data_IF_182522068681
#
_entry.id   IF_182522068681
#
_cell.length_a   1.000
_cell.length_b   1.000
_cell.length_c   1.000
_cell.angle_alpha   90.00
_cell.angle_beta   90.00
_cell.angle_gamma   90.00
#
_symmetry.space_group_name_H-M   'P 1'
#
loop_
_entity.id
_entity.type
_entity.pdbx_description
1 polymer ?
#
# COMPACT_ATOMS: atom_id res chain seq x y z
N UNK A 1 -37.64 23.12 9.93
CA UNK A 1 -37.02 23.14 8.34
C UNK A 1 -37.21 21.23 8.44
N UNK A 2 -37.40 20.85 7.33
CA UNK A 2 -37.15 19.75 6.94
C UNK A 2 -35.27 19.37 6.80
N UNK A 3 -34.83 18.53 7.23
CA UNK A 3 -33.60 17.94 7.59
C UNK A 3 -32.82 18.30 6.29
N UNK A 4 -32.25 18.83 5.41
CA UNK A 4 -30.91 18.84 4.24
C UNK A 4 -30.17 17.51 4.27
N UNK A 5 -29.88 16.28 3.83
CA UNK A 5 -28.53 15.04 4.32
C UNK A 5 -28.20 15.32 2.49
N UNK A 6 -26.97 15.51 2.76
CA UNK A 6 -25.94 15.16 1.38
C UNK A 6 -25.76 14.06 1.54
N UNK A 7 -25.54 13.21 0.35
CA UNK A 7 -24.32 11.62 0.39
C UNK A 7 -23.36 11.84 -0.85
N UNK A 8 -22.23 11.75 -0.11
CA UNK A 8 -21.02 11.31 -0.76
C UNK A 8 -20.71 9.48 -0.88
N UNK A 9 -21.01 9.01 -1.96
CA UNK A 9 -20.59 7.34 -1.93
C UNK A 9 -18.74 7.37 -2.71
N UNK A 10 -18.26 6.41 -2.40
CA UNK A 10 -17.35 6.25 -3.31
C UNK A 10 -16.28 4.95 -2.20
N UNK A 11 -15.62 4.55 -3.10
CA UNK A 11 -14.63 3.58 -2.45
C UNK A 11 -13.64 4.37 -1.44
N UNK A 12 -13.46 5.54 -1.61
CA UNK A 12 -12.57 6.03 -0.91
C UNK A 12 -11.02 5.24 -0.65
N UNK A 13 -10.30 4.77 -1.73
CA UNK A 13 -9.32 4.18 -1.60
C UNK A 13 -7.59 4.92 -2.13
N UNK A 14 -7.84 5.80 -1.49
CA UNK A 14 -7.95 6.34 -0.34
C UNK A 14 -9.20 7.24 -0.57
N UNK A 15 -9.80 7.84 0.66
CA UNK A 15 -10.31 9.76 0.23
C UNK A 15 -9.16 10.42 0.22
N UNK A 16 -9.04 11.72 -0.19
CA UNK A 16 -8.68 12.54 -0.67
C UNK A 16 -8.81 14.28 -0.65
N UNK A 17 -7.80 15.05 -1.02
CA UNK A 17 -8.90 16.52 -1.14
C UNK A 17 -9.98 16.79 -1.68
N UNK A 18 -10.05 16.69 -2.78
CA UNK A 18 -10.96 16.13 -3.67
C UNK A 18 -12.22 15.94 -3.06
N UNK A 19 -12.20 14.76 -2.68
CA UNK A 19 -13.59 14.42 -1.78
C UNK A 19 -14.20 15.60 -0.46
N UNK A 20 -13.26 16.05 0.26
CA UNK A 20 -13.55 16.70 1.22
C UNK A 20 -13.86 18.11 0.82
N UNK A 21 -13.34 18.60 -0.58
CA UNK A 21 -13.79 19.75 -1.23
C UNK A 21 -15.25 19.50 -1.94
N UNK A 22 -15.53 18.71 -2.17
CA UNK A 22 -16.94 17.99 -2.83
C UNK A 22 -17.74 18.16 -1.64
N UNK A 23 -17.63 17.44 -0.56
CA UNK A 23 -18.87 17.28 0.40
C UNK A 23 -19.01 18.89 1.14
N UNK A 24 -17.56 19.77 1.41
CA UNK A 24 -17.80 21.19 1.81
C UNK A 24 -18.80 21.85 0.59
N UNK A 25 -18.04 21.88 -0.55
CA UNK A 25 -19.48 23.09 -1.11
C UNK A 25 -20.46 22.72 -1.27
N UNK A 26 -20.37 21.01 -1.60
CA UNK A 26 -22.42 20.43 -1.32
C UNK A 26 -22.54 20.98 0.02
N UNK A 27 -22.39 21.13 0.89
CA UNK A 27 -22.85 21.55 1.96
C UNK A 27 -23.17 23.13 2.22
N UNK A 28 -22.02 23.96 1.68
CA UNK A 28 -22.55 25.26 1.59
C UNK A 28 -23.54 25.23 0.50
N UNK A 29 -23.44 25.28 -0.28
CA UNK A 29 -24.26 25.71 -2.14
C UNK A 29 -25.80 25.02 -2.00
N UNK A 30 -25.64 24.18 -1.10
CA UNK A 30 -27.20 23.25 -0.67
C UNK A 30 -27.41 23.53 0.63
N UNK A 31 -27.00 24.26 1.36
CA UNK A 31 -27.04 24.52 2.76
C UNK A 31 -27.97 23.40 3.87
N UNK A 32 -27.09 22.61 3.28
CA UNK A 32 -27.04 20.79 4.13
C UNK A 32 -26.89 20.99 5.36
N UNK A 33 -27.52 20.44 6.67
CA UNK A 33 -27.59 19.93 7.73
C UNK A 33 -26.34 19.00 7.86
N UNK A 34 -26.02 17.92 6.93
CA UNK A 34 -24.82 17.10 7.33
C UNK A 34 -24.74 16.40 5.81
N UNK A 35 -23.26 16.22 6.19
CA UNK A 35 -22.93 15.38 4.41
C UNK A 35 -22.50 13.62 5.16
N UNK A 36 -23.20 12.96 4.79
CA UNK A 36 -22.91 11.43 4.93
C UNK A 36 -21.91 11.26 4.01
N UNK A 37 -20.57 11.32 4.56
CA UNK A 37 -19.66 9.95 3.66
C UNK A 37 -19.61 8.00 3.90
N UNK A 38 -19.82 7.59 2.80
CA UNK A 38 -20.68 6.57 2.46
C UNK A 38 -19.38 5.63 1.96
N UNK A 39 -18.58 5.11 2.45
CA UNK A 39 -17.52 4.14 1.74
C UNK A 39 -18.07 2.97 1.79
N UNK A 40 -18.27 2.51 0.25
CA UNK A 40 -18.92 1.56 -0.06
C UNK A 40 -18.04 -0.08 0.37
N UNK A 41 -19.32 -0.84 0.61
CA UNK A 41 -18.86 -2.32 1.05
C UNK A 41 -18.08 -3.21 0.05
N UNK A 42 -18.54 -4.00 -0.51
CA UNK A 42 -18.49 -5.11 -1.71
C UNK A 42 -18.59 -4.08 -2.55
N UNK A 43 -17.78 -3.25 -3.31
CA UNK A 43 -18.33 -2.98 -5.10
C UNK A 43 -18.48 -4.16 -6.27
N UNK A 44 -19.61 -4.40 -6.93
CA UNK A 44 -19.13 -5.73 -7.70
C UNK A 44 -18.08 -5.63 -8.68
N UNK A 45 -17.49 -4.29 -8.65
CA UNK A 45 -16.76 -3.84 -10.10
C UNK A 45 -15.81 -3.53 -9.99
N UNK A 46 -15.05 -3.44 -8.54
CA UNK A 46 -13.86 -2.65 -7.84
C UNK A 46 -13.42 -3.28 -7.11
N UNK A 47 -11.98 -4.03 -7.06
CA UNK A 47 -11.53 -4.29 -6.11
C UNK A 47 -10.09 -3.38 -5.30
N UNK A 48 -10.94 -2.60 -3.77
CA UNK A 48 -9.90 -1.69 -3.38
C UNK A 48 -8.16 -3.04 -3.14
N UNK A 49 -7.29 -1.91 -3.20
CA UNK A 49 -6.08 -2.08 -2.91
C UNK A 49 -5.71 -1.99 -1.09
N UNK A 50 -6.49 -1.39 -0.42
CA UNK A 50 -6.55 -1.67 0.71
C UNK A 50 -7.94 -2.22 1.50
N UNK A 51 -7.95 -2.59 3.24
CA UNK A 51 -8.48 -3.39 3.81
C UNK A 51 -9.68 -2.40 4.14
N UNK A 52 -11.04 -2.89 3.89
CA UNK A 52 -12.23 -2.10 4.52
C UNK A 52 -11.79 -1.16 5.65
N UNK A 53 -11.15 -2.26 6.49
CA UNK A 53 -10.82 -0.71 7.89
C UNK A 53 -10.16 -0.01 7.62
N UNK A 54 -9.11 -0.14 6.78
CA UNK A 54 -8.02 0.99 6.60
C UNK A 54 -8.83 2.33 5.69
N UNK A 55 -9.79 1.82 4.69
CA UNK A 55 -10.66 3.06 4.16
C UNK A 55 -11.06 3.84 5.30
N UNK A 56 -11.83 3.23 5.89
CA UNK A 56 -12.86 3.37 6.90
C UNK A 56 -12.52 4.64 7.98
N UNK A 57 -10.80 3.94 8.50
CA UNK A 57 -9.94 4.77 9.15
C UNK A 57 -9.35 6.37 8.46
N UNK A 58 -9.33 5.97 7.28
CA UNK A 58 -8.94 7.25 6.83
C UNK A 58 -10.14 8.34 6.44
N UNK A 59 -11.20 7.75 6.61
CA UNK A 59 -12.37 8.49 6.17
C UNK A 59 -12.43 9.30 7.55
N UNK A 60 -12.63 8.17 8.95
CA UNK A 60 -12.47 9.49 9.81
C UNK A 60 -11.64 10.33 10.32
N UNK A 61 -10.38 9.75 9.78
CA UNK A 61 -9.49 10.92 10.13
C UNK A 61 -9.67 12.06 8.89
N UNK A 62 -10.47 11.93 8.27
CA UNK A 62 -10.86 13.16 6.86
C UNK A 62 -11.74 13.51 7.32
N UNK A 63 -13.04 13.70 8.46
CA UNK A 63 -13.72 14.73 8.42
C UNK A 63 -13.87 15.58 8.67
N UNK A 64 -14.63 16.81 8.76
CA UNK A 64 -14.51 18.11 9.08
C UNK A 64 -15.71 18.37 9.60
N UNK A 65 -16.60 19.15 9.92
CA UNK A 65 -17.27 19.92 10.95
C UNK A 65 -18.98 19.70 10.22
N UNK A 66 -20.04 19.21 10.17
CA UNK A 66 -20.93 18.63 9.47
C UNK A 66 -20.82 17.46 8.52
N UNK A 67 -19.40 16.57 8.31
CA UNK A 67 -19.48 15.42 7.64
C UNK A 67 -19.64 14.96 9.12
N UNK A 68 -20.00 13.10 8.53
CA UNK A 68 -20.82 12.33 9.22
C UNK A 68 -19.89 10.70 8.07
N UNK A 69 -19.48 9.75 8.79
CA UNK A 69 -18.68 8.25 8.00
C UNK A 69 -20.33 7.47 8.76
N UNK A 70 -20.62 6.98 7.74
CA UNK A 70 -21.93 5.71 7.27
C UNK A 70 -21.35 4.50 7.05
N UNK A 71 -20.96 3.32 8.45
CA UNK A 71 -20.38 2.32 7.66
C UNK A 71 -21.71 1.31 7.25
N UNK A 72 -22.40 1.84 6.98
CA UNK A 72 -23.85 0.94 6.66
C UNK A 72 -23.65 -0.07 5.50
N UNK A 73 -23.18 0.27 4.19
CA UNK A 73 -22.50 -0.44 3.38
C UNK A 73 -21.40 -1.69 3.71
N UNK A 74 -20.44 -1.13 4.20
CA UNK A 74 -19.48 -1.77 4.90
C UNK A 74 -20.03 -2.69 5.90
N UNK A 75 -21.17 -2.76 6.88
CA UNK A 75 -21.86 -4.01 7.88
C UNK A 75 -22.52 -4.59 6.64
N UNK A 76 -23.03 -4.63 5.50
CA UNK A 76 -23.82 -5.19 4.90
C UNK A 76 -22.82 -6.47 4.16
N UNK A 77 -23.53 -7.98 3.90
CA UNK A 77 -22.92 -8.38 3.22
C UNK A 77 -23.25 -8.65 1.69
N UNK A 78 -22.93 -9.59 1.19
CA UNK A 78 -22.94 -9.50 -0.13
C UNK A 78 -22.17 -7.99 -1.01
N UNK A 79 -23.20 -8.12 -2.14
CA UNK A 79 -23.57 -6.84 -3.35
C UNK A 79 -23.78 -5.38 -2.73
N UNK A 80 -23.30 -4.71 -2.41
CA UNK A 80 -23.95 -3.31 -2.17
C UNK A 80 -24.79 -1.94 -3.08
N UNK A 81 -26.04 -1.89 -2.91
CA UNK A 81 -26.54 -0.89 -4.11
C UNK A 81 -27.21 0.34 -3.46
N UNK A 82 -27.25 1.34 -4.57
CA UNK A 82 -27.40 3.02 -3.85
C UNK A 82 -29.02 2.55 -3.59
N UNK A 83 -29.94 1.70 -4.39
CA UNK A 83 -31.36 1.32 -3.89
C UNK A 83 -31.77 1.24 -2.85
N UNK A 84 -30.40 -0.01 -2.11
CA UNK A 84 -31.52 -0.64 -1.12
C UNK A 84 -30.57 0.71 -0.16
N UNK A 85 -29.81 1.16 0.27
CA UNK A 85 -28.85 2.27 0.67
C UNK A 85 -30.34 3.60 1.11
N UNK A 86 -30.42 4.11 -0.11
CA UNK A 86 -31.28 4.97 -0.28
C UNK A 86 -32.79 4.56 0.64
N UNK A 87 -33.44 3.77 0.25
CA UNK A 87 -34.81 2.72 0.92
C UNK A 87 -34.14 2.71 2.24
N UNK A 88 -32.89 2.75 2.64
CA UNK A 88 -32.88 2.50 4.22
C UNK A 88 -32.87 3.62 5.09
N UNK A 89 -32.18 4.93 4.15
CA UNK A 89 -32.34 6.02 5.08
C UNK A 89 -33.62 7.14 4.73
N UNK A 90 -34.38 6.82 3.42
CA UNK A 90 -35.73 7.17 3.47
C UNK A 90 -37.07 6.80 4.49
N UNK A 91 -36.57 5.20 5.40
CA UNK A 91 -37.27 4.64 6.36
C UNK A 91 -36.57 5.49 7.91
N UNK A 92 -35.53 5.91 8.20
CA UNK A 92 -34.97 6.44 8.98
C UNK A 92 -35.23 8.20 8.97
N UNK A 93 -35.06 8.85 8.21
CA UNK A 93 -35.06 10.08 7.88
C UNK A 93 -36.68 10.55 6.74
N UNK A 94 -37.76 10.06 7.52
CA UNK A 94 -38.67 10.22 5.95
C UNK A 94 -39.43 11.57 5.67
N UNK A 95 -38.88 12.14 6.93
CA UNK A 95 -39.23 13.81 6.21
C UNK A 95 -37.91 14.82 5.60
N UNK A 96 -36.47 13.69 5.28
CA UNK A 96 -35.96 15.06 4.75
C UNK A 96 -35.40 14.46 3.43
N UNK A 97 -35.17 15.46 2.81
CA UNK A 97 -34.46 16.07 1.39
C UNK A 97 -33.17 15.41 1.26
N UNK A 98 -33.53 14.47 0.44
CA UNK A 98 -31.29 13.68 0.32
C UNK A 98 -31.28 14.23 -0.96
N UNK A 99 -30.15 14.48 -0.80
CA UNK A 99 -28.94 14.86 -2.01
C UNK A 99 -27.86 13.91 -1.74
N UNK A 100 -28.10 12.81 -3.31
CA UNK A 100 -26.71 12.52 -3.67
C UNK A 100 -25.50 12.98 -4.30
N UNK A 101 -24.27 13.44 -4.20
CA UNK A 101 -23.80 14.19 -4.49
C UNK A 101 -22.86 13.20 -5.33
N UNK A 102 -22.65 13.65 -6.79
CA UNK A 102 -21.91 13.10 -7.58
C UNK A 102 -21.14 13.79 -8.67
N UNK A 103 -19.83 13.46 -9.40
CA UNK A 103 -18.97 13.94 -10.35
C UNK A 103 -20.01 14.12 -11.82
N UNK A 104 -19.62 14.52 -12.74
CA UNK A 104 -20.46 14.71 -14.36
C UNK A 104 -19.68 13.78 -14.88
N UNK A 105 -19.23 12.70 -14.57
CA UNK A 105 -18.39 11.61 -14.82
C UNK A 105 -19.64 10.45 -14.50
N UNK A 106 -20.61 10.47 -13.72
CA UNK A 106 -21.01 9.58 -12.74
C UNK A 106 -22.35 9.48 -13.47
N UNK A 107 -22.99 10.65 -14.10
CA UNK A 107 -24.34 11.38 -13.92
C UNK A 107 -24.74 10.83 -15.77
N UNK A 108 -23.32 10.27 -16.26
CA UNK A 108 -24.06 9.55 -17.94
C UNK A 108 -24.38 8.04 -17.48
N UNK A 109 -23.78 7.53 -16.55
CA UNK A 109 -23.93 6.42 -15.93
C UNK A 109 -25.06 6.06 -15.27
N UNK A 110 -25.69 6.77 -14.98
CA UNK A 110 -26.99 6.70 -13.95
C UNK A 110 -27.73 5.59 -14.28
N UNK A 111 -28.48 5.88 -15.68
CA UNK A 111 -29.08 4.42 -16.41
C UNK A 111 -28.96 3.17 -16.23
N UNK A 112 -27.08 2.83 -15.63
CA UNK A 112 -26.76 1.41 -15.26
C UNK A 112 -26.83 1.48 -13.75
N UNK A 113 -27.04 2.16 -13.02
CA UNK A 113 -27.40 1.35 -11.50
C UNK A 113 -28.63 0.69 -11.43
N UNK A 114 -28.58 -0.04 -10.54
CA UNK A 114 -29.63 -1.10 -9.93
C UNK A 114 -31.15 -0.16 -9.77
N UNK A 115 -32.42 -0.70 -10.44
CA UNK A 115 -33.56 0.29 -9.97
C UNK A 115 -33.23 1.33 -10.28
N UNK A 116 -32.43 2.26 -11.36
CA UNK A 116 -32.43 3.45 -11.31
C UNK A 116 -33.40 4.43 -11.39
N UNK A 117 -34.48 3.65 -11.37
CA UNK A 117 -36.06 4.84 -11.37
C UNK A 117 -36.13 4.80 -10.29
N UNK A 118 -35.93 4.10 -9.32
CA UNK A 118 -36.39 3.62 -7.77
C UNK A 118 -35.51 5.02 -7.13
N UNK A 119 -33.91 5.09 -7.53
CA UNK A 119 -33.45 5.98 -7.60
C UNK A 119 -33.34 7.08 -7.65
N UNK A 120 -34.10 7.77 -8.70
CA UNK A 120 -34.18 8.93 -9.31
C UNK A 120 -35.21 9.28 -8.26
N UNK A 121 -36.27 8.67 -8.07
CA UNK A 121 -37.55 9.13 -7.01
C UNK A 121 -37.30 9.80 -5.56
N UNK A 122 -35.91 8.66 -5.26
CA UNK A 122 -35.61 8.16 -3.46
C UNK A 122 -34.54 10.16 -3.14
N UNK A 123 -34.18 10.32 -4.37
CA UNK A 123 -33.21 11.81 -4.40
C UNK A 123 -32.92 12.77 -5.06
N UNK A 124 -31.99 13.61 -5.03
CA UNK A 124 -31.78 14.93 -6.04
C UNK A 124 -30.58 14.84 -5.99
N UNK A 125 -30.18 14.52 -7.07
CA UNK A 125 -28.70 14.70 -7.77
C UNK A 125 -27.85 16.03 -7.92
N UNK A 126 -27.03 16.09 -7.01
CA UNK A 126 -25.88 17.28 -6.84
C UNK A 126 -24.75 16.84 -7.49
N UNK A 127 -24.23 17.61 -8.67
CA UNK A 127 -23.98 17.24 -9.68
C UNK A 127 -22.25 18.27 -9.71
N UNK A 128 -21.20 18.24 -9.59
CA UNK A 128 -20.24 18.68 -9.36
C UNK A 128 -19.58 18.72 -10.80
N UNK A 129 -19.29 19.80 -11.68
CA UNK A 129 -18.88 19.98 -13.04
C UNK A 129 -17.41 19.88 -13.30
N UNK A 130 -17.44 19.21 -14.36
CA UNK A 130 -15.52 18.67 -14.13
C UNK A 130 -14.93 18.84 -15.43
N UNK A 131 -14.17 19.31 -15.77
CA UNK A 131 -13.08 19.74 -16.79
C UNK A 131 -13.20 18.67 -17.84
N UNK A 132 -14.15 18.90 -19.42
CA UNK A 132 -14.38 17.70 -20.40
C UNK A 132 -15.01 16.97 -20.52
N UNK A 133 -16.51 16.51 -18.90
CA UNK A 133 -17.50 15.90 -18.99
C UNK A 133 -19.10 17.04 -18.78
N UNK A 134 -19.55 16.88 -19.79
CA UNK A 134 -20.79 17.39 -20.12
C UNK A 134 -21.61 15.99 -20.02
N UNK A 135 -21.92 15.84 -18.80
CA UNK A 135 -23.29 14.80 -18.57
C UNK A 135 -25.10 15.17 -18.88
N UNK A 136 -25.53 14.52 -20.05
CA UNK A 136 -26.86 14.80 -19.84
C UNK A 136 -27.70 13.99 -18.60
N UNK A 137 -28.69 14.78 -18.36
CA UNK A 137 -29.06 14.21 -16.88
C UNK A 137 -30.20 13.11 -17.48
N UNK A 138 -30.67 11.68 -16.99
CA UNK A 138 -31.58 11.32 -17.52
C UNK A 138 -33.43 12.16 -17.14
N UNK A 139 -33.93 12.34 -18.24
CA UNK A 139 -35.16 12.80 -17.63
C UNK A 139 -36.04 12.79 -16.76
N UNK A 140 -35.78 11.42 -16.01
CA UNK A 140 -36.66 11.45 -14.78
C UNK A 140 -35.40 11.54 -13.48
N UNK A 141 -34.57 12.27 -13.22
CA UNK A 141 -33.71 12.65 -12.75
C UNK A 141 -33.60 13.83 -11.57
N UNK A 142 -34.01 14.12 -10.46
CA UNK A 142 -33.99 15.67 -10.37
C UNK A 142 -32.23 15.85 -9.94
N UNK A 143 -32.22 17.12 -11.28
CA UNK A 143 -30.48 17.26 -10.71
C UNK A 143 -30.16 19.20 -10.75
N UNK A 144 -29.41 19.30 -9.37
CA UNK A 144 -28.83 20.27 -9.14
C UNK A 144 -27.31 20.40 -9.73
N UNK A 145 -26.95 21.11 -10.38
CA UNK A 145 -25.70 21.92 -11.09
C UNK A 145 -24.67 22.46 -9.58
N UNK A 146 -23.72 22.28 -9.12
CA UNK A 146 -23.31 22.60 -8.41
C UNK A 146 -22.53 23.96 -8.97
N UNK A 147 -22.07 25.26 -8.43
CA UNK A 147 -21.10 26.14 -9.01
C UNK A 147 -19.43 25.99 -8.70
N UNK A 148 -19.57 25.27 -7.55
CA UNK A 148 -18.09 24.86 -7.37
C UNK A 148 -16.94 24.06 -8.32
N UNK A 149 -16.28 23.81 -8.89
CA UNK A 149 -15.76 22.79 -9.89
C UNK A 149 -15.34 21.71 -9.22
N UNK A 150 -15.28 20.59 -9.52
CA UNK A 150 -14.56 19.54 -9.61
C UNK A 150 -13.43 19.41 -9.26
N UNK A 151 -12.41 19.27 -8.31
CA UNK A 151 -10.96 19.41 -8.24
C UNK A 151 -10.38 18.05 -8.98
N UNK A 152 -9.20 18.20 -9.57
CA UNK A 152 -8.27 17.29 -10.60
C UNK A 152 -7.41 16.68 -9.65
N UNK A 153 -7.81 15.94 -8.79
CA UNK A 153 -7.56 14.68 -7.85
C UNK A 153 -8.23 13.26 -7.39
N UNK A 154 -7.27 12.88 -8.19
CA UNK A 154 -7.95 11.35 -8.34
C UNK A 154 -7.10 10.23 -6.85
N UNK A 155 -7.82 9.37 -6.86
CA UNK A 155 -7.70 8.45 -5.84
C UNK A 155 -6.07 7.54 -6.76
N UNK A 156 -5.86 7.34 -7.79
CA UNK A 156 -4.94 6.71 -8.44
C UNK A 156 -3.76 7.44 -8.82
N UNK A 157 -3.78 8.51 -8.57
CA UNK A 157 -2.53 9.64 -8.39
C UNK A 157 -2.18 9.37 -6.89
N UNK A 158 -3.06 9.28 -6.12
CA UNK A 158 -2.68 9.30 -4.66
C UNK A 158 -1.60 7.99 -4.35
N UNK A 159 -2.22 7.05 -4.71
CA UNK A 159 -1.86 5.65 -5.06
C UNK A 159 -0.07 6.22 -5.54
N UNK A 160 -0.36 5.87 -7.05
CA UNK A 160 0.67 6.07 -7.36
C UNK A 160 2.15 7.27 -6.87
N UNK A 161 2.02 8.23 -5.97
CA UNK A 161 2.37 9.17 -5.13
C UNK A 161 3.19 8.35 -4.33
N UNK A 162 2.07 7.57 -3.61
CA UNK A 162 2.17 6.64 -2.43
C UNK A 162 3.21 5.65 -2.37
N UNK A 163 2.63 4.98 -3.53
CA UNK A 163 3.49 3.70 -3.98
C UNK A 163 5.22 4.23 -4.52
N UNK A 164 5.98 5.63 -4.13
CA UNK A 164 7.23 5.80 -4.90
C UNK A 164 7.49 7.06 -3.61
N UNK A 165 6.79 6.51 -2.38
CA UNK A 165 6.87 7.68 -1.07
C UNK A 165 7.50 9.03 -0.83
N UNK A 166 6.74 9.39 -2.29
CA UNK A 166 6.12 11.12 -2.14
C UNK A 166 5.67 12.05 -1.40
N UNK A 167 5.82 13.02 -0.92
CA UNK A 167 4.84 13.61 -0.48
C UNK A 167 3.01 13.55 -0.87
N UNK A 168 2.25 13.51 0.09
CA UNK A 168 1.17 13.34 -0.49
C UNK A 168 0.14 14.63 0.48
N UNK A 169 0.75 15.09 1.41
CA UNK A 169 0.28 16.78 1.61
C UNK A 169 -0.44 17.51 0.90
N UNK A 170 -0.55 17.79 -0.22
CA UNK A 170 -1.09 18.46 -1.61
C UNK A 170 -2.32 17.45 -2.01
N UNK A 171 -2.51 16.39 -1.60
CA UNK A 171 -3.14 15.64 -2.29
C UNK A 171 -4.32 14.83 -1.57
N UNK A 172 -3.93 14.64 0.08
CA UNK A 172 -5.00 14.21 0.92
C UNK A 172 -4.97 15.11 1.97
N UNK A 173 -5.69 15.06 3.04
CA UNK A 173 -5.20 15.60 4.70
C UNK A 173 -4.31 15.04 5.47
N UNK A 174 -3.41 15.88 5.94
CA UNK A 174 -2.61 15.52 6.73
C UNK A 174 -2.71 14.70 7.63
N UNK A 175 -3.42 14.20 8.31
CA UNK A 175 -4.08 13.04 9.45
C UNK A 175 -3.97 11.46 8.45
N UNK A 176 -4.33 11.50 6.93
CA UNK A 176 -4.79 10.50 6.05
C UNK A 176 -3.17 10.38 5.87
N UNK A 177 -2.04 11.68 5.13
CA UNK A 177 -1.17 11.38 4.74
C UNK A 177 -0.45 10.65 5.71
N UNK A 178 -0.42 10.85 7.07
CA UNK A 178 0.62 10.31 8.01
C UNK A 178 0.13 8.91 8.00
N UNK A 179 -1.48 8.53 8.30
CA UNK A 179 -2.08 7.38 8.81
C UNK A 179 -1.27 6.06 7.23
N UNK A 180 -1.25 6.76 5.96
CA UNK A 180 -0.91 6.14 4.69
C UNK A 180 0.70 5.85 4.86
N UNK A 181 1.41 6.56 5.56
CA UNK A 181 2.98 6.12 5.61
C UNK A 181 2.50 5.68 7.44
N UNK A 182 1.96 5.80 8.04
CA UNK A 182 2.87 4.62 8.90
C UNK A 182 2.25 2.97 8.86
N UNK A 183 1.41 2.86 8.15
CA UNK A 183 0.77 1.61 8.03
C UNK A 183 1.14 1.24 6.84
N UNK A 184 2.06 1.93 5.74
CA UNK A 184 2.43 1.40 4.71
C UNK A 184 1.65 0.70 3.42
N UNK A 185 0.84 1.73 3.39
CA UNK A 185 -0.70 1.53 2.52
C UNK A 185 0.00 2.06 1.30
N UNK A 186 -0.54 1.44 0.30
CA UNK A 186 -0.18 1.16 -1.32
C UNK A 186 1.40 1.90 -1.35
N UNK A 187 2.12 1.00 -0.96
CA UNK A 187 3.56 0.35 -1.49
C UNK A 187 3.67 -0.79 -2.04
N UNK A 188 2.30 -1.64 -2.06
CA UNK A 188 2.21 -2.78 -3.09
C UNK A 188 0.70 -2.06 -3.64
N UNK A 189 0.55 -2.79 -4.95
CA UNK A 189 -0.72 -3.15 -5.44
C UNK A 189 -1.73 -3.71 -4.81
N UNK A 190 -1.55 -4.32 -3.76
CA UNK A 190 -2.24 -5.65 -3.05
C UNK A 190 -2.20 -5.31 -1.65
N UNK A 191 -3.13 -5.67 -0.59
CA UNK A 191 -3.53 -5.73 1.00
C UNK A 191 -1.87 -6.17 1.79
N UNK A 192 -1.44 -6.13 2.61
CA UNK A 192 -0.35 -6.78 3.43
C UNK A 192 -0.53 -8.39 3.59
N UNK A 193 -2.34 -7.88 4.29
CA UNK A 193 -2.83 -9.48 4.06
C UNK A 193 -3.02 -10.38 3.21
N UNK A 194 -3.33 -10.06 2.18
CA UNK A 194 -3.53 -10.40 0.71
C UNK A 194 -1.65 -10.69 0.35
N UNK A 195 -0.69 -9.91 0.43
CA UNK A 195 0.91 -10.26 0.26
C UNK A 195 0.91 -11.50 1.57
N UNK A 196 0.93 -11.78 2.08
CA UNK A 196 0.99 -12.79 3.27
C UNK A 196 -0.13 -14.00 2.86
N UNK A 197 -1.34 -13.84 2.33
CA UNK A 197 -1.55 -15.08 1.83
C UNK A 197 -0.98 -15.50 0.58
N UNK A 198 -1.02 -15.06 -0.49
CA UNK A 198 -0.10 -15.54 -1.56
C UNK A 198 1.10 -16.12 -1.03
N UNK A 199 1.71 -15.47 -0.08
CA UNK A 199 2.90 -16.06 0.07
C UNK A 199 3.30 -17.43 0.89
N UNK A 200 1.85 -17.32 1.47
CA UNK A 200 1.86 -18.63 2.37
C UNK A 200 1.97 -19.74 1.67
N UNK A 201 0.65 -19.66 0.63
CA UNK A 201 0.88 -20.68 -0.88
C UNK A 201 1.86 -20.79 -1.58
N UNK A 202 2.78 -19.92 -2.04
CA UNK A 202 4.31 -19.94 -2.92
C UNK A 202 5.12 -20.70 -1.99
N UNK A 203 5.41 -20.08 -0.50
CA UNK A 203 6.60 -20.51 0.32
C UNK A 203 6.06 -21.64 1.04
N UNK A 204 7.41 -22.52 1.66
CA UNK A 204 7.24 -24.03 2.35
C UNK A 204 7.12 -23.02 3.92
N UNK A 205 6.43 -24.09 4.76
CA UNK A 205 6.10 -23.27 6.60
C UNK A 205 7.37 -22.62 7.07
N UNK A 206 8.46 -23.45 6.67
CA UNK A 206 9.50 -23.01 7.50
C UNK A 206 10.06 -21.71 6.70
N UNK A 207 10.04 -21.28 5.11
CA UNK A 207 10.61 -20.45 4.54
C UNK A 207 9.25 -19.29 5.04
N UNK A 208 8.39 -19.31 4.86
CA UNK A 208 6.95 -18.81 5.50
C UNK A 208 7.37 -17.86 6.93
N UNK A 209 7.68 -18.84 7.86
CA UNK A 209 8.23 -18.39 8.89
C UNK A 209 9.40 -17.06 9.54
N UNK A 210 10.32 -17.75 8.74
CA UNK A 210 11.54 -17.11 8.38
C UNK A 210 10.98 -15.76 7.98
N UNK A 211 10.18 -15.61 6.54
CA UNK A 211 10.30 -13.94 5.93
C UNK A 211 9.19 -13.06 7.07
N UNK A 212 8.39 -13.92 7.85
CA UNK A 212 7.44 -13.54 9.35
C UNK A 212 8.43 -12.68 9.43
N UNK A 213 9.84 -13.50 10.37
CA UNK A 213 10.60 -13.21 11.67
C UNK A 213 11.25 -11.88 10.46
N UNK A 214 11.76 -12.42 9.46
CA UNK A 214 12.34 -11.05 8.74
C UNK A 214 12.21 -9.57 8.46
N UNK A 215 10.57 -9.47 8.34
CA UNK A 215 9.62 -8.19 8.01
C UNK A 215 9.57 -7.95 9.40
N UNK A 216 9.42 -8.53 10.40
CA UNK A 216 9.00 -8.37 11.51
C UNK A 216 10.29 -7.72 12.35
N UNK A 217 11.58 -8.28 12.83
CA UNK A 217 12.98 -7.58 12.59
C UNK A 217 13.53 -6.03 11.96
N UNK A 218 13.09 -6.15 10.66
CA UNK A 218 13.42 -5.05 9.71
C UNK A 218 12.68 -3.98 9.87
N UNK A 219 11.47 -4.23 10.46
CA UNK A 219 10.24 -2.99 11.19
C UNK A 219 11.05 -2.60 12.41
N UNK A 220 11.50 -3.46 13.28
CA UNK A 220 12.02 -3.17 14.51
C UNK A 220 13.57 -2.25 14.47
N UNK A 221 14.38 -2.70 13.56
CA UNK A 221 15.63 -2.13 13.20
C UNK A 221 15.51 -0.60 12.78
N UNK A 222 14.16 -0.49 11.41
CA UNK A 222 13.82 1.00 11.32
C UNK A 222 13.39 1.98 11.61
N UNK A 223 12.75 1.08 13.35
CA UNK A 223 12.36 2.00 13.97
C UNK A 223 13.24 2.83 14.80
N UNK A 224 14.64 1.52 15.82
CA UNK A 224 15.74 1.79 16.07
C UNK A 224 16.47 2.97 15.40
N UNK A 225 16.47 2.70 14.22
CA UNK A 225 17.97 3.38 12.83
C UNK A 225 17.04 5.02 12.52
N UNK A 226 15.79 5.14 12.88
CA UNK A 226 15.37 6.40 11.79
C UNK A 226 14.84 6.00 10.32
N UNK A 227 14.84 5.00 10.43
CA UNK A 227 14.42 4.66 8.85
C UNK A 227 12.71 4.13 8.46
N UNK A 228 12.73 3.84 7.35
CA UNK A 228 10.82 3.58 7.19
C UNK A 228 10.39 2.23 7.17
N UNK A 229 9.27 1.70 8.63
CA UNK A 229 9.10 0.46 9.19
C UNK A 229 8.56 0.24 8.16
N UNK A 230 7.79 1.05 7.44
CA UNK A 230 6.66 0.43 6.59
C UNK A 230 7.40 -0.11 5.53
N UNK A 231 8.24 0.61 4.00
CA UNK A 231 9.25 0.20 3.48
C UNK A 231 10.18 -1.17 3.98
N UNK A 232 10.49 -1.06 4.85
CA UNK A 232 11.35 -2.32 5.58
C UNK A 232 10.76 -3.50 5.62
N UNK A 233 8.77 -3.28 6.37
CA UNK A 233 8.25 -4.67 6.77
C UNK A 233 7.65 -5.12 4.96
N UNK A 234 7.71 -4.45 4.07
CA UNK A 234 7.58 -4.79 2.65
C UNK A 234 8.63 -5.48 2.22
N UNK A 235 9.48 -4.59 2.16
CA UNK A 235 11.11 -5.57 1.81
C UNK A 235 10.89 -6.56 2.66
N UNK A 236 11.56 -7.09 3.53
CA UNK A 236 11.24 -8.01 4.36
C UNK A 236 10.17 -9.32 4.24
N UNK A 237 9.18 -8.66 3.98
CA UNK A 237 8.16 -9.92 3.28
C UNK A 237 8.32 -10.39 2.17
N UNK A 238 9.12 -9.74 1.55
CA UNK A 238 9.52 -9.52 -0.36
C UNK A 238 10.64 -10.62 -0.46
N UNK A 239 11.30 -10.50 0.37
CA UNK A 239 13.20 -10.39 0.29
C UNK A 239 13.27 -12.11 -0.38
N UNK A 240 12.32 -13.04 -0.03
CA UNK A 240 12.21 -14.58 -0.45
C UNK A 240 11.21 -14.59 -0.90
N UNK A 241 10.80 -14.12 -1.56
CA UNK A 241 9.37 -14.18 -2.52
C UNK A 241 10.22 -15.56 -3.58
N UNK A 242 11.52 -15.52 -4.38
CA UNK A 242 11.73 -16.42 -5.08
C UNK A 242 12.17 -17.54 -4.83
N UNK A 243 12.58 -17.95 -3.38
CA UNK A 243 13.17 -18.80 -2.77
C UNK A 243 12.47 -20.55 -3.13
N UNK A 244 11.33 -20.40 -3.44
CA UNK A 244 10.95 -21.62 -3.51
C UNK A 244 11.17 -22.10 -5.56
N UNK A 245 11.33 -21.10 -6.41
CA UNK A 245 11.96 -21.23 -7.81
C UNK A 245 12.67 -22.71 -7.71
N UNK A 246 13.09 -22.60 -9.25
CA UNK A 246 14.36 -23.29 -9.44
C UNK A 246 14.94 -21.89 -10.49
N UNK A 247 16.37 -22.83 -11.12
CA UNK A 247 17.18 -21.90 -11.38
C UNK A 247 16.70 -21.39 -12.88
N UNK A 248 15.73 -22.45 -13.65
CA UNK A 248 15.20 -21.44 -14.83
C UNK A 248 14.31 -20.96 -15.17
N UNK A 249 13.21 -20.90 -13.77
CA UNK A 249 12.39 -20.37 -13.48
C UNK A 249 12.85 -18.82 -12.86
N UNK A 250 13.87 -18.49 -12.25
CA UNK A 250 14.77 -17.56 -12.06
C UNK A 250 15.47 -16.54 -13.10
N UNK A 251 16.43 -17.57 -13.87
CA UNK A 251 16.56 -16.77 -15.20
C UNK A 251 15.23 -16.35 -15.71
N UNK A 252 14.52 -16.86 -16.19
CA UNK A 252 13.41 -16.47 -17.39
C UNK A 252 12.87 -15.02 -16.28
N UNK A 253 12.75 -15.20 -15.14
CA UNK A 253 12.08 -13.76 -14.76
C UNK A 253 13.00 -12.52 -14.40
N UNK A 254 14.34 -12.70 -14.16
CA UNK A 254 14.96 -11.68 -14.15
C UNK A 254 15.98 -11.29 -15.33
N UNK A 255 15.94 -11.98 -16.06
CA UNK A 255 15.93 -11.72 -17.74
C UNK A 255 14.69 -10.85 -18.31
N UNK A 256 13.36 -10.81 -18.02
CA UNK A 256 11.94 -10.57 -18.25
C UNK A 256 12.01 -9.20 -17.83
N UNK A 257 12.54 -9.05 -16.34
CA UNK A 257 12.68 -8.24 -15.67
C UNK A 257 13.75 -6.78 -15.97
N UNK A 258 15.01 -7.35 -17.11
CA UNK A 258 15.92 -6.76 -17.02
C UNK A 258 17.38 -6.29 -15.75
N UNK A 259 17.22 -6.93 -15.22
CA UNK A 259 17.75 -7.14 -13.99
C UNK A 259 18.92 -7.54 -14.31
N UNK A 260 20.42 -6.28 -13.70
CA UNK A 260 21.50 -6.79 -14.17
C UNK A 260 22.12 -7.84 -12.48
N UNK A 261 22.72 -8.73 -13.18
CA UNK A 261 23.33 -9.95 -12.56
C UNK A 261 24.64 -10.22 -13.02
N UNK A 262 25.41 -10.68 -12.24
CA UNK A 262 27.15 -10.93 -12.40
C UNK A 262 27.11 -12.76 -12.67
N UNK A 263 27.89 -13.01 -13.99
CA UNK A 263 27.76 -14.79 -13.80
C UNK A 263 27.61 -15.86 -12.57
N UNK A 264 28.31 -14.79 -11.47
CA UNK A 264 28.50 -15.98 -10.19
C UNK A 264 27.04 -16.07 -9.90
N UNK A 265 26.40 -15.01 -9.93
CA UNK A 265 25.04 -14.94 -9.39
C UNK A 265 24.15 -15.75 -10.21
N UNK A 266 24.47 -15.39 -11.86
CA UNK A 266 23.96 -15.95 -12.41
C UNK A 266 23.22 -17.34 -12.16
N UNK A 267 24.36 -18.29 -11.95
CA UNK A 267 24.47 -19.69 -12.02
C UNK A 267 24.06 -20.02 -9.94
N UNK A 268 23.90 -19.58 -9.43
CA UNK A 268 23.50 -19.80 -8.18
C UNK A 268 22.64 -19.32 -7.65
N UNK A 269 21.76 -20.38 -7.48
CA UNK A 269 19.73 -20.32 -6.71
C UNK A 269 20.43 -19.48 -5.37
N UNK A 270 21.43 -19.67 -4.61
CA UNK A 270 20.95 -18.79 -3.64
C UNK A 270 21.76 -17.56 -3.79
N UNK A 271 21.82 -17.28 -4.73
CA UNK A 271 22.01 -15.83 -4.92
C UNK A 271 21.04 -15.18 -5.70
N UNK A 272 21.02 -15.82 -7.05
CA UNK A 272 20.16 -15.49 -7.98
C UNK A 272 18.59 -14.95 -7.68
N UNK A 273 18.14 -15.72 -6.24
CA UNK A 273 16.50 -15.37 -5.71
C UNK A 273 16.44 -13.94 -5.54
N UNK A 274 17.73 -13.11 -4.74
CA UNK A 274 17.27 -11.90 -5.05
C UNK A 274 16.92 -10.88 -5.61
N UNK A 275 17.22 -11.35 -7.25
CA UNK A 275 17.13 -10.31 -8.49
C UNK A 275 15.85 -11.41 -8.69
N UNK A 276 15.52 -12.25 -8.91
CA UNK A 276 14.00 -12.74 -9.07
C UNK A 276 13.17 -12.34 -7.98
N UNK A 277 13.31 -12.14 -7.28
CA UNK A 277 13.09 -11.23 -5.58
C UNK A 277 12.28 -10.26 -6.10
N UNK A 278 13.01 -9.26 -6.71
CA UNK A 278 12.60 -8.02 -7.03
C UNK A 278 11.64 -7.91 -8.56
N UNK A 279 11.81 -8.99 -9.13
CA UNK A 279 11.03 -9.42 -10.32
C UNK A 279 9.85 -9.59 -10.08
N UNK A 280 9.80 -10.19 -9.36
CA UNK A 280 8.28 -10.94 -8.66
C UNK A 280 7.93 -9.91 -7.78
N UNK A 281 8.66 -8.66 -7.02
CA UNK A 281 8.15 -7.32 -6.35
C UNK A 281 7.47 -6.75 -7.04
N UNK A 282 7.72 -6.90 -8.34
CA UNK A 282 7.57 -5.49 -9.01
C UNK A 282 6.42 -5.93 -9.67
N UNK A 283 6.44 -7.20 -10.60
CA UNK A 283 5.94 -7.82 -11.56
C UNK A 283 4.42 -8.33 -10.54
N UNK A 284 4.12 -9.33 -9.27
CA UNK A 284 2.90 -9.65 -8.85
C UNK A 284 2.45 -8.27 -7.34
N UNK A 285 3.01 -7.79 -7.40
CA UNK A 285 3.20 -7.01 -5.63
C UNK A 285 3.24 -5.27 -6.41
N UNK A 286 3.46 -5.33 -7.36
CA UNK A 286 3.41 -3.55 -7.51
C UNK A 286 4.64 -2.92 -7.12
N UNK A 287 5.07 -3.37 -6.61
CA UNK A 287 6.42 -2.33 -5.93
C UNK A 287 7.06 -1.51 -7.05
N UNK A 288 7.17 -0.67 -6.48
CA UNK A 288 7.96 0.53 -7.68
C UNK A 288 9.30 0.83 -7.06
N UNK A 289 8.97 1.49 -5.72
CA UNK A 289 9.91 1.91 -4.52
C UNK A 289 11.30 1.64 -4.93
N UNK A 290 12.02 2.53 -5.01
CA UNK A 290 13.06 2.35 -5.43
C UNK A 290 14.27 1.82 -4.80
N UNK A 291 14.34 2.09 -3.07
CA UNK A 291 14.95 1.83 -2.06
C UNK A 291 14.41 0.37 -1.46
N UNK A 292 12.92 -0.03 -1.63
CA UNK A 292 12.81 -1.42 -1.84
C UNK A 292 12.60 -2.52 -2.34
N UNK A 293 13.43 -2.81 -3.81
CA UNK A 293 13.65 -3.14 -4.68
C UNK A 293 15.19 -2.96 -4.20
N UNK A 294 16.23 -2.13 -4.30
CA UNK A 294 17.32 -1.92 -4.01
C UNK A 294 17.55 -3.23 -2.98
N UNK A 295 16.75 -3.08 -1.57
CA UNK A 295 16.92 -3.46 -0.60
C UNK A 295 17.03 -5.42 -0.73
N UNK A 296 16.10 -5.21 -1.04
CA UNK A 296 15.68 -7.00 -2.15
C UNK A 296 17.00 -7.52 -2.93
N UNK A 297 17.01 -6.77 -3.70
CA UNK A 297 18.38 -7.10 -4.78
C UNK A 297 19.17 -7.60 -3.76
N UNK A 298 19.85 -6.47 -2.41
CA UNK A 298 20.85 -6.68 -2.07
C UNK A 298 21.68 -7.81 -0.31
N UNK A 299 19.98 -7.94 0.13
CA UNK A 299 19.90 -8.58 1.03
C UNK A 299 20.75 -10.09 1.23
N UNK A 300 21.34 -10.54 0.22
CA UNK A 300 22.14 -11.91 0.07
C UNK A 300 23.58 -11.40 0.27
N UNK A 301 24.02 -10.33 -0.72
CA UNK A 301 25.39 -10.78 -0.89
C UNK A 301 26.24 -8.99 -0.33
N UNK A 302 25.43 -8.47 -0.15
CA UNK A 302 25.47 -6.80 0.39
C UNK A 302 25.82 -6.19 -1.11
N UNK A 303 27.17 -5.10 -0.52
CA UNK A 303 27.52 -4.47 -1.58
C UNK A 303 28.27 -3.35 -1.58
N UNK A 304 28.90 -2.16 -1.97
CA UNK A 304 29.26 -1.19 -1.96
C UNK A 304 28.21 -0.12 -1.77
N UNK A 305 28.55 1.12 -1.06
CA UNK A 305 27.06 2.55 -0.95
C UNK A 305 25.77 1.96 -0.66
N UNK A 306 25.48 0.40 0.43
CA UNK A 306 24.17 0.34 0.91
C UNK A 306 23.55 1.42 1.62
N UNK A 307 22.55 1.44 1.46
CA UNK A 307 21.68 2.53 1.97
C UNK A 307 21.21 1.89 3.25
N UNK A 308 20.55 2.41 4.38
CA UNK A 308 20.13 2.41 5.43
C UNK A 308 19.05 1.04 5.27
N UNK A 309 18.21 1.42 4.37
CA UNK A 309 17.54 0.32 4.07
C UNK A 309 17.65 -0.78 3.74
N UNK A 310 19.04 -1.41 2.91
CA UNK A 310 20.00 -2.15 2.38
C UNK A 310 20.47 -3.12 3.62
N UNK A 311 20.96 -1.91 4.73
CA UNK A 311 21.38 -2.33 5.64
C UNK A 311 20.66 -3.28 6.77
N UNK A 312 19.64 -2.60 6.91
CA UNK A 312 18.69 -3.07 7.24
C UNK A 312 18.14 -4.58 6.90
N UNK A 313 17.46 -4.79 6.21
CA UNK A 313 17.41 -5.39 5.37
C UNK A 313 18.37 -7.50 5.31
N UNK A 314 19.79 -6.68 4.75
CA UNK A 314 20.60 -7.51 4.96
C UNK A 314 20.59 -7.91 6.50
N UNK A 315 20.87 -7.28 7.25
CA UNK A 315 21.12 -7.76 8.75
C UNK A 315 19.47 -8.50 9.43
N UNK A 316 18.30 -8.06 8.95
CA UNK A 316 17.30 -8.46 9.48
C UNK A 316 17.24 -9.84 8.97
N UNK A 317 17.73 -10.39 7.64
CA UNK A 317 17.58 -11.85 7.02
C UNK A 317 18.77 -12.43 7.75
N UNK A 318 19.63 -12.33 8.51
CA UNK A 318 20.85 -12.68 9.59
C UNK A 318 20.81 -12.81 10.79
N UNK A 319 19.48 -11.99 11.19
CA UNK A 319 19.85 -12.11 12.73
C UNK A 319 17.86 -12.18 13.51
N UNK A 320 17.27 -12.35 12.27
CA UNK A 320 15.81 -12.82 12.86
C UNK A 320 15.78 -13.78 13.41
N UNK A 321 14.34 -13.70 15.07
CA UNK A 321 14.79 -15.06 15.78
C UNK A 321 14.48 -16.15 15.54
N UNK A 322 14.16 -16.84 14.41
CA UNK A 322 13.84 -18.12 14.24
C UNK A 322 15.31 -18.71 13.65
N UNK A 323 16.11 -18.06 13.35
CA UNK A 323 17.68 -18.95 13.35
C UNK A 323 18.07 -19.53 13.71
N UNK A 324 18.43 -20.68 13.50
CA UNK A 324 19.59 -21.61 14.47
C UNK A 324 20.48 -20.97 15.39
N UNK A 325 20.90 -21.49 16.43
CA UNK A 325 21.68 -20.89 17.08
C UNK A 325 23.50 -21.07 16.41
N UNK A 326 24.28 -19.97 16.39
CA UNK A 326 25.62 -19.99 16.02
C UNK A 326 26.68 -19.28 16.24
N UNK A 327 27.90 -19.57 16.37
CA UNK A 327 28.65 -18.53 17.12
C UNK A 327 28.84 -17.34 16.50
N UNK A 328 28.90 -16.32 17.03
CA UNK A 328 28.72 -14.91 16.27
C UNK A 328 27.37 -14.04 16.10
N UNK A 329 26.12 -15.00 16.59
CA UNK A 329 24.69 -14.35 16.14
C UNK A 329 24.70 -13.37 17.12
N UNK A 330 24.78 -13.84 18.24
CA UNK A 330 24.10 -12.90 19.52
C UNK A 330 25.04 -11.46 19.46
N UNK A 331 26.29 -11.61 19.48
CA UNK A 331 27.25 -10.55 18.76
C UNK A 331 26.29 -9.43 17.35
N UNK A 332 26.42 -9.99 16.43
CA UNK A 332 25.72 -9.75 15.34
C UNK A 332 24.14 -8.86 16.24
N UNK A 333 23.40 -9.72 16.75
CA UNK A 333 22.07 -8.94 17.42
C UNK A 333 22.40 -7.75 18.53
N UNK A 334 23.42 -8.05 18.97
CA UNK A 334 23.16 -6.56 19.80
C UNK A 334 24.01 -5.55 19.09
N UNK A 335 24.77 -5.58 18.04
CA UNK A 335 25.16 -4.56 17.54
C UNK A 335 24.20 -4.04 16.57
N UNK A 336 23.32 -4.79 16.38
CA UNK A 336 22.80 -4.17 14.82
C UNK A 336 21.49 -3.50 15.04
N UNK A 337 21.18 -3.78 17.09
CA UNK A 337 20.41 -2.43 17.80
C UNK A 337 20.84 -1.09 17.91
N UNK A 338 22.42 -0.89 17.99
CA UNK A 338 23.49 0.20 17.90
C UNK A 338 23.74 0.59 16.43
N UNK A 339 24.23 0.70 15.79
CA UNK A 339 25.02 0.47 15.10
C UNK A 339 24.82 -0.93 13.95
N UNK A 340 24.41 -0.14 12.36
CA UNK A 340 24.51 -1.06 11.42
C UNK A 340 25.31 -1.19 10.59
N UNK A 341 25.81 -0.46 10.51
CA UNK A 341 27.31 -0.42 10.01
C UNK A 341 28.35 -1.79 10.64
N UNK A 342 28.43 -1.48 11.93
CA UNK A 342 29.06 -2.74 12.60
C UNK A 342 28.77 -4.08 12.85
N UNK A 343 27.58 -4.12 12.72
CA UNK A 343 26.23 -5.24 12.68
C UNK A 343 27.02 -5.75 11.68
N UNK A 344 26.62 -5.26 10.54
CA UNK A 344 26.44 -5.81 9.05
C UNK A 344 28.49 -6.05 8.40
N UNK A 345 29.12 -5.48 9.34
CA UNK A 345 30.65 -5.61 8.84
C UNK A 345 30.72 -6.83 9.40
N UNK A 346 30.52 -7.32 10.57
CA UNK A 346 30.59 -8.46 11.40
C UNK A 346 29.65 -9.68 11.19
N UNK A 347 28.43 -9.28 10.59
CA UNK A 347 28.10 -10.42 9.22
C UNK A 347 28.22 -10.86 8.83
N UNK A 348 29.12 -9.98 7.28
CA UNK A 348 29.82 -9.77 6.17
C UNK A 348 31.09 -11.11 6.43
N UNK A 349 31.91 -10.63 7.91
CA UNK A 349 33.00 -11.62 8.05
C UNK A 349 32.79 -13.04 8.58
N UNK A 350 31.32 -13.02 9.38
CA UNK A 350 31.24 -14.58 9.71
C UNK A 350 30.93 -14.93 8.27
N UNK A 351 29.79 -14.88 7.49
CA UNK A 351 29.12 -15.27 6.20
C UNK A 351 30.70 -15.41 5.43
N UNK A 352 31.65 -15.11 5.15
CA UNK A 352 33.53 -14.88 4.61
C UNK A 352 33.93 -16.41 5.46
N UNK A 353 33.99 -16.22 6.18
CA UNK A 353 34.38 -17.53 7.65
C UNK A 353 33.63 -18.69 6.98
N UNK A 354 32.36 -18.92 7.30
CA UNK A 354 31.41 -20.24 6.74
C UNK A 354 31.62 -20.42 5.59
N UNK A 355 31.64 -19.46 4.39
CA UNK A 355 31.79 -20.18 3.26
C UNK A 355 33.20 -20.68 3.17
N UNK A 356 34.46 -20.17 3.45
CA UNK A 356 35.70 -20.28 3.32
C UNK A 356 35.97 -21.90 4.65
N UNK A 357 35.42 -21.85 5.39
CA UNK A 357 34.98 -23.54 5.76
C UNK A 357 34.82 -24.39 5.61
N UNK A 358 33.48 -24.17 4.46
CA UNK A 358 32.22 -24.84 3.94
C UNK A 358 33.38 -25.37 2.66
N UNK A 359 34.48 -25.08 2.17
CA UNK A 359 35.15 -25.61 1.28
C UNK A 359 34.67 -24.17 0.23
N UNK A 360 33.93 -23.37 0.38
CA UNK A 360 33.62 -22.71 -1.20
C UNK A 360 34.54 -21.24 -1.39
N UNK A 361 34.24 -20.33 -2.45
CA UNK A 361 34.92 -19.08 -2.48
C UNK A 361 34.19 -18.16 -2.42
N UNK A 362 34.56 -17.00 -1.49
CA UNK A 362 33.74 -16.14 -1.05
C UNK A 362 33.69 -15.01 -2.14
N UNK A 363 32.14 -14.59 -2.68
CA UNK A 363 31.58 -13.47 -3.84
C UNK A 363 32.64 -12.81 -3.67
N UNK A 364 33.22 -11.67 -4.61
CA UNK A 364 33.94 -10.39 -4.81
C UNK A 364 32.70 -9.52 -3.78
N UNK A 365 31.61 -9.54 -4.33
CA UNK A 365 30.77 -8.40 -3.68
C UNK A 365 30.82 -8.00 -2.26
N UNK A 366 31.47 -9.55 -1.58
CA UNK A 366 30.67 -9.46 0.22
C UNK A 366 32.57 -8.59 0.52
N UNK A 367 33.35 -9.22 -0.37
CA UNK A 367 35.06 -8.74 0.15
C UNK A 367 34.63 -6.82 -0.01
N UNK A 368 34.40 -6.65 -1.50
CA UNK A 368 33.87 -5.63 -1.34
C UNK A 368 32.89 -4.88 -0.17
N UNK A 369 32.21 -5.48 0.53
CA UNK A 369 31.31 -4.71 1.27
C UNK A 369 32.58 -4.39 2.66
N UNK A 370 33.23 -5.56 3.17
CA UNK A 370 33.94 -5.66 4.28
C UNK A 370 34.60 -4.71 3.94
N UNK A 371 35.34 -4.39 2.57
CA UNK A 371 36.87 -3.58 2.74
C UNK A 371 35.85 -1.67 2.62
N UNK A 372 35.02 -1.36 2.12
CA UNK A 372 34.04 -0.79 2.63
C UNK A 372 33.88 -0.31 3.81
N UNK A 373 33.39 -0.99 4.76
CA UNK A 373 32.69 -0.92 6.12
C UNK A 373 33.77 -0.68 6.60
N UNK A 374 34.93 -1.65 6.94
CA UNK A 374 36.50 -1.32 7.43
C UNK A 374 36.51 0.31 6.94
N UNK A 375 36.81 0.56 5.84
CA UNK A 375 37.14 2.05 5.84
C UNK A 375 36.87 2.92 6.39
N UNK A 376 35.46 3.16 6.64
CA UNK A 376 34.87 4.77 7.49
C UNK A 376 34.46 3.71 8.83
N UNK A 377 35.44 2.99 9.24
CA UNK A 377 35.25 2.67 10.39
C UNK A 377 37.23 3.36 10.86
N UNK A 378 38.04 3.69 10.06
CA UNK A 378 39.25 4.58 10.46
C UNK A 378 38.97 6.14 10.61
#
# INVERSE_FOLDING_TARGET
MRERIGILGGVFDPVHNGHILLARAAKEELHLDRVVLLPSGNPPHKHPHVETEDRLNMLLLAVEDGMVVSRREIQRSGKTYTVDTLSEMRREFPEAEIFYIIGADTLSQLKTWKDFDRVAQMCTFAVFARPGAEGEAPANARVLRLRTPGPDISSTAVRASASRREDLCALVPGPVARYIRENGLYLMNISLRQARELLRECLSAHRFKHTLGVMETARRLSALHGADCAAAGVAGLLHDAAKSLDLAEMRKLVSKAKISVDPLEWESVSLLHAAAGVAIAMRDFGVCDPEILSSIRRHTLGGPNMQPLDLILYLADFIEPNREDFPGLAQVRALAERDLRKAALRAAELTEEYVRQSGGKPHPGTAELIKELRGEMR
#
